data_IF_172097029778
#
_entry.id   IF_172097029778
#
_cell.length_a   1.000
_cell.length_b   1.000
_cell.length_c   1.000
_cell.angle_alpha   90.00
_cell.angle_beta   90.00
_cell.angle_gamma   90.00
#
_symmetry.space_group_name_H-M   'P 1'
#
loop_
_entity.id
_entity.type
_entity.pdbx_description
1 polymer ?
#
# COMPACT_ATOMS: atom_id res chain seq x y z
N UNK A 1 1.01 8.70 -25.93
CA UNK A 1 -0.08 7.01 -25.92
C UNK A 1 -0.54 6.64 -24.46
N UNK A 2 -1.04 6.72 -24.32
CA UNK A 2 -1.47 5.67 -22.87
C UNK A 2 -1.85 4.23 -23.18
N UNK A 3 -0.47 3.78 -22.16
CA UNK A 3 -0.59 2.42 -22.41
C UNK A 3 -1.36 1.81 -21.67
N UNK A 4 -1.92 1.15 -22.02
CA UNK A 4 -3.10 0.11 -21.66
C UNK A 4 -2.98 -1.10 -20.81
N UNK A 5 -2.44 -1.36 -19.43
CA UNK A 5 -1.82 -2.10 -18.37
C UNK A 5 -2.94 -3.19 -18.52
N UNK A 6 -2.44 -4.48 -19.05
CA UNK A 6 -3.50 -5.83 -19.23
C UNK A 6 -3.11 -6.95 -17.85
N UNK A 7 -2.11 -6.25 -17.25
CA UNK A 7 -1.84 -7.63 -15.63
C UNK A 7 -1.81 -7.04 -15.29
N UNK A 8 -2.36 -7.70 -14.20
CA UNK A 8 -2.33 -6.96 -13.33
C UNK A 8 -2.59 -7.58 -11.50
N UNK A 9 -2.04 -7.13 -10.16
CA UNK A 9 -1.95 -8.20 -9.11
C UNK A 9 -3.03 -7.06 -8.58
N UNK A 10 -4.21 -7.71 -8.43
CA UNK A 10 -5.21 -6.95 -7.76
C UNK A 10 -5.51 -7.59 -5.68
N UNK A 11 -4.84 -6.59 -5.13
CA UNK A 11 -5.14 -6.72 -3.27
C UNK A 11 -6.26 -6.07 -2.97
N UNK A 12 -6.84 -6.53 -2.33
CA UNK A 12 -8.05 -6.15 -1.41
C UNK A 12 -7.97 -5.88 0.19
N UNK A 13 -8.04 -5.15 0.85
CA UNK A 13 -7.84 -4.78 2.42
C UNK A 13 -9.51 -5.02 3.12
N UNK A 14 -9.77 -5.42 4.00
CA UNK A 14 -11.06 -5.31 4.39
C UNK A 14 -11.07 -3.83 5.15
N UNK A 15 -10.73 -2.51 4.55
CA UNK A 15 -10.75 -1.52 5.58
C UNK A 15 -9.09 -1.06 5.98
N UNK A 16 -9.38 -0.82 7.12
CA UNK A 16 -7.75 -0.56 7.64
C UNK A 16 -6.72 -2.12 7.52
N UNK A 17 -5.90 -1.58 7.05
CA UNK A 17 -4.67 -2.86 6.46
C UNK A 17 -4.00 -4.00 7.71
N UNK A 18 -4.35 -4.81 8.03
CA UNK A 18 -3.64 -5.37 8.61
C UNK A 18 -2.37 -5.77 8.60
N UNK A 19 -1.90 -5.96 10.05
CA UNK A 19 0.38 -6.17 9.65
C UNK A 19 0.70 -6.90 8.47
N UNK A 20 0.15 -8.08 8.00
CA UNK A 20 0.39 -8.66 6.99
C UNK A 20 -0.02 -8.41 5.65
N UNK A 21 -1.13 -8.11 5.52
CA UNK A 21 -1.27 -7.25 4.29
C UNK A 21 -0.50 -6.02 4.02
N UNK A 22 -0.07 -5.36 5.03
CA UNK A 22 1.10 -3.85 4.72
C UNK A 22 1.90 -4.70 4.23
N UNK A 23 2.81 -5.85 5.16
CA UNK A 23 4.14 -6.49 4.93
C UNK A 23 4.11 -7.04 3.55
N UNK A 24 3.23 -7.96 3.08
CA UNK A 24 2.68 -8.52 1.59
C UNK A 24 3.03 -7.48 0.28
N UNK A 25 2.18 -6.38 0.29
CA UNK A 25 2.19 -5.02 -0.45
C UNK A 25 3.71 -4.62 -0.10
N UNK A 26 4.57 -4.23 0.99
CA UNK A 26 5.88 -3.89 0.74
C UNK A 26 7.08 -5.33 -0.26
N UNK A 27 6.30 -6.32 0.37
CA UNK A 27 7.27 -7.59 -0.26
C UNK A 27 7.39 -7.37 -1.73
N UNK A 28 6.04 -7.44 -2.40
CA UNK A 28 6.14 -7.50 -3.45
C UNK A 28 6.74 -5.89 -3.95
N UNK A 29 6.38 -4.84 -3.52
CA UNK A 29 6.90 -3.69 -4.04
C UNK A 29 8.80 -3.33 -3.60
N UNK A 30 9.37 -4.52 -3.01
CA UNK A 30 11.06 -4.52 -2.71
C UNK A 30 11.01 -5.99 -4.19
N UNK A 31 10.29 -6.86 -4.40
CA UNK A 31 10.64 -7.85 -4.91
C UNK A 31 10.54 -8.33 -6.43
N UNK A 32 9.38 -7.28 -6.59
CA UNK A 32 9.19 -6.96 -8.34
C UNK A 32 9.41 -5.60 -9.10
N UNK A 33 9.56 -5.01 -8.50
CA UNK A 33 10.08 -3.34 -8.91
C UNK A 33 8.41 -2.99 -9.68
N UNK A 34 7.65 -3.61 -9.20
CA UNK A 34 6.72 -3.06 -9.93
C UNK A 34 5.72 -1.50 -9.84
N UNK A 35 4.78 -0.79 -10.10
CA UNK A 35 3.70 0.27 -9.54
C UNK A 35 3.44 -0.46 -8.50
N UNK A 36 3.36 0.35 -7.27
CA UNK A 36 2.21 -0.03 -6.44
C UNK A 36 0.75 1.30 -6.43
N UNK A 37 -0.28 1.30 -6.87
CA UNK A 37 -1.36 1.97 -6.93
C UNK A 37 -2.38 1.58 -6.29
N UNK A 38 -2.51 2.62 -5.45
CA UNK A 38 -3.88 2.75 -3.72
C UNK A 38 -4.71 2.75 -4.75
N UNK A 39 -6.05 2.38 -4.81
CA UNK A 39 -6.91 3.16 -4.80
C UNK A 39 -8.07 3.25 -3.13
N UNK A 40 -8.42 4.38 -2.98
CA UNK A 40 -9.15 4.75 -1.76
C UNK A 40 -10.64 5.73 -1.92
N UNK A 41 -11.00 5.66 -0.71
CA UNK A 41 -12.35 6.51 -0.63
C UNK A 41 -11.83 8.10 -0.35
N UNK A 42 -12.23 8.77 -1.78
CA UNK A 42 -12.04 10.19 -1.01
C UNK A 42 -12.46 11.16 -0.19
N UNK A 43 -12.86 10.63 1.00
CA UNK A 43 -12.63 11.31 1.85
C UNK A 43 -11.37 10.89 3.07
N UNK A 44 -11.62 11.91 4.04
CA UNK A 44 -11.00 12.02 5.54
C UNK A 44 -10.41 10.01 5.92
N UNK A 45 -11.14 9.07 5.45
CA UNK A 45 -11.02 7.87 5.70
C UNK A 45 -9.95 7.11 4.70
N UNK A 46 -10.52 7.39 4.10
CA UNK A 46 -9.72 7.13 2.34
C UNK A 46 -8.29 7.56 2.75
N UNK A 47 -8.04 8.63 2.90
CA UNK A 47 -7.08 9.25 3.67
C UNK A 47 -6.14 8.86 4.39
N UNK A 48 -6.72 8.24 5.22
CA UNK A 48 -5.97 7.55 6.55
C UNK A 48 -5.85 6.63 5.94
N UNK A 49 -6.67 5.88 5.15
CA UNK A 49 -6.05 4.12 4.98
C UNK A 49 -4.42 3.91 4.19
N UNK A 50 -4.45 5.65 3.17
CA UNK A 50 -3.78 5.61 2.14
C UNK A 50 -2.01 5.71 3.25
N UNK A 51 -2.67 6.52 4.53
CA UNK A 51 -1.29 6.90 5.00
C UNK A 51 -0.88 5.56 5.60
N UNK A 52 -1.49 4.71 6.00
CA UNK A 52 -0.85 3.50 6.74
C UNK A 52 0.22 2.73 5.80
N UNK A 53 -0.70 2.89 4.71
CA UNK A 53 -0.04 1.63 3.45
C UNK A 53 1.28 2.67 2.98
N UNK A 54 1.93 4.21 2.81
CA UNK A 54 2.68 4.76 2.66
C UNK A 54 3.74 5.05 3.58
N UNK A 55 3.47 5.40 4.83
CA UNK A 55 3.98 5.70 6.03
C UNK A 55 3.96 4.81 6.83
N UNK A 56 3.36 3.67 7.11
CA UNK A 56 2.64 2.75 8.18
C UNK A 56 2.11 3.67 9.63
N UNK A 57 1.84 3.16 10.98
CA UNK A 57 1.53 3.38 11.65
C UNK A 57 2.15 4.01 13.27
N UNK A 58 2.21 4.51 13.96
CA UNK A 58 2.83 4.65 14.98
C UNK A 58 3.12 3.52 16.04
N UNK A 59 1.66 3.12 15.62
CA UNK A 59 1.44 1.55 17.14
C UNK A 59 2.72 0.91 16.55
N UNK A 60 3.13 0.49 15.29
CA UNK A 60 4.09 -0.28 14.36
C UNK A 60 5.36 0.29 13.96
N UNK A 61 5.91 1.48 14.82
CA UNK A 61 6.96 2.18 14.46
C UNK A 61 8.57 1.93 14.89
N UNK A 62 8.21 0.71 15.36
CA UNK A 62 9.72 -0.34 15.25
C UNK A 62 9.59 -1.36 14.62
N UNK A 63 8.69 -1.71 13.53
CA UNK A 63 8.56 -2.42 12.58
C UNK A 63 8.23 -1.38 11.07
N UNK A 64 7.81 -0.02 11.53
CA UNK A 64 7.22 0.39 10.60
C UNK A 64 8.06 0.90 8.99
N UNK A 65 9.35 0.86 9.13
CA UNK A 65 10.45 1.03 7.68
C UNK A 65 10.11 -0.11 7.44
N UNK A 66 9.58 -1.60 7.57
CA UNK A 66 9.73 -2.58 7.42
C UNK A 66 8.11 -2.68 6.44
N UNK A 67 7.03 -2.31 6.42
CA UNK A 67 5.85 -2.01 6.35
C UNK A 67 5.63 -0.82 5.76
N UNK A 68 6.06 0.76 5.73
CA UNK A 68 5.39 1.22 4.91
C UNK A 68 6.02 0.95 3.87
N UNK A 69 4.75 1.33 2.54
CA UNK A 69 5.56 1.24 0.84
C UNK A 69 5.10 3.26 0.66
N UNK A 70 6.78 3.42 0.61
CA UNK A 70 6.88 5.01 0.30
C UNK A 70 6.81 5.05 -1.17
N UNK A 71 6.95 4.25 -1.88
CA UNK A 71 6.67 4.33 -3.58
C UNK A 71 5.47 4.65 -3.61
N UNK A 72 4.51 3.99 -2.99
CA UNK A 72 2.76 4.03 -3.06
C UNK A 72 2.47 5.49 -3.84
N UNK A 73 1.80 5.42 -5.04
CA UNK A 73 1.26 6.56 -5.53
C UNK A 73 -0.25 6.38 -5.54
#
# INVERSE_FOLDING_TARGET
QSKIVTEVILITPRGVPDYNTRYFVRLLDDSLSIPIVGLFDGDAYGIFIMHLFKYGSMSAAQDGHAMACPHMM
#
